data_IF_721358478558
#
_entry.id   IF_721358478558
#
_cell.length_a   1.000
_cell.length_b   1.000
_cell.length_c   1.000
_cell.angle_alpha   90.00
_cell.angle_beta   90.00
_cell.angle_gamma   90.00
#
_symmetry.space_group_name_H-M   'P 1'
#
loop_
_entity.id
_entity.type
_entity.pdbx_description
1 polymer ?
#
# COMPACT_ATOMS: atom_id res chain seq x y z
N UNK A 1 -4.84 8.48 -13.45
CA UNK A 1 -5.09 8.04 -12.28
C UNK A 1 -6.81 7.79 -11.66
N UNK A 2 -7.38 9.30 -11.45
CA UNK A 2 -8.67 8.92 -10.66
C UNK A 2 -9.36 8.66 -12.02
N UNK A 3 -9.35 8.68 -13.22
CA UNK A 3 -10.77 7.93 -14.24
C UNK A 3 -10.50 6.33 -14.10
N UNK A 4 -8.98 5.79 -13.94
CA UNK A 4 -8.99 4.33 -14.35
C UNK A 4 -9.51 3.85 -12.38
N UNK A 5 -9.17 4.11 -11.55
CA UNK A 5 -9.88 4.14 -10.36
C UNK A 5 -11.46 4.25 -10.61
N UNK A 6 -12.21 5.27 -10.71
CA UNK A 6 -13.90 5.34 -10.90
C UNK A 6 -13.93 4.42 -12.03
N UNK A 7 -13.35 4.16 -13.19
CA UNK A 7 -13.90 2.75 -13.84
C UNK A 7 -13.83 1.15 -13.44
N UNK A 8 -12.81 1.37 -12.81
CA UNK A 8 -12.55 -0.07 -11.93
C UNK A 8 -13.83 -0.14 -11.12
N UNK A 9 -14.01 0.57 -10.29
CA UNK A 9 -15.25 1.28 -9.38
C UNK A 9 -16.15 1.29 -9.65
N UNK A 10 -16.51 1.16 -10.69
CA UNK A 10 -17.98 1.40 -11.82
C UNK A 10 -18.02 -0.23 -11.96
N UNK A 11 -17.07 -0.80 -12.24
CA UNK A 11 -16.90 -2.01 -12.89
C UNK A 11 -17.24 -3.22 -12.00
N UNK A 12 -16.42 -2.77 -10.65
CA UNK A 12 -16.89 -4.02 -9.54
C UNK A 12 -18.33 -4.06 -9.30
N UNK A 13 -18.67 -2.19 -8.85
CA UNK A 13 -20.29 -2.59 -8.90
C UNK A 13 -21.17 -3.18 -9.56
N UNK A 14 -20.79 -3.02 -11.03
CA UNK A 14 -21.57 -2.91 -11.58
C UNK A 14 -21.38 -5.48 -11.56
N UNK A 15 -20.63 -5.63 -11.23
CA UNK A 15 -20.56 -7.42 -10.74
C UNK A 15 -21.07 -7.67 -9.78
N UNK A 16 -20.93 -7.10 -8.81
CA UNK A 16 -21.32 -7.12 -7.45
C UNK A 16 -23.08 -8.04 -7.84
N UNK A 17 -23.31 -6.49 -8.41
CA UNK A 17 -24.78 -6.97 -8.90
C UNK A 17 -25.05 -8.09 -9.43
N UNK A 18 -24.44 -8.20 -10.41
CA UNK A 18 -24.55 -9.50 -10.88
C UNK A 18 -24.64 -10.85 -10.17
N UNK A 19 -23.41 -10.89 -9.46
CA UNK A 19 -23.31 -11.71 -8.27
C UNK A 19 -24.27 -12.29 -7.75
N UNK A 20 -24.89 -11.13 -7.13
CA UNK A 20 -25.37 -11.34 -5.37
C UNK A 20 -24.84 -11.46 -4.48
N UNK A 21 -25.32 -11.85 -3.28
CA UNK A 21 -24.66 -11.48 -2.13
C UNK A 21 -24.52 -13.19 -1.90
N UNK A 22 -23.02 -13.73 -1.67
CA UNK A 22 -22.63 -14.96 -1.77
C UNK A 22 -21.61 -15.20 -0.26
N UNK A 23 -21.89 -15.02 0.80
CA UNK A 23 -21.97 -15.36 2.31
C UNK A 23 -22.42 -15.83 2.99
N UNK A 24 -21.80 -16.84 3.69
CA UNK A 24 -22.49 -17.77 4.67
C UNK A 24 -21.46 -17.60 5.95
N UNK A 25 -21.67 -17.34 7.16
CA UNK A 25 -20.84 -17.39 8.65
C UNK A 25 -21.42 -18.79 9.04
N UNK A 26 -22.60 -19.74 8.83
CA UNK A 26 -23.09 -20.48 9.90
C UNK A 26 -22.65 -21.64 9.82
N UNK A 27 -22.96 -22.31 8.10
CA UNK A 27 -22.56 -23.50 7.71
C UNK A 27 -21.41 -23.07 7.11
N UNK A 28 -20.29 -24.39 7.89
CA UNK A 28 -19.09 -24.59 7.44
C UNK A 28 -18.57 -25.49 6.30
N UNK A 29 -19.95 -26.38 5.71
CA UNK A 29 -19.43 -27.10 4.72
C UNK A 29 -19.88 -26.24 3.52
N UNK A 30 -20.24 -24.87 3.78
CA UNK A 30 -20.68 -24.50 2.04
C UNK A 30 -19.75 -23.79 1.56
N UNK A 31 -19.88 -23.76 0.27
CA UNK A 31 -18.44 -22.77 -0.65
C UNK A 31 -18.59 -21.24 -0.10
N UNK A 32 -19.39 -20.83 0.39
CA UNK A 32 -19.35 -19.69 0.48
C UNK A 32 -19.02 -19.26 2.08
N UNK A 33 -18.44 -20.17 2.71
CA UNK A 33 -18.26 -20.26 4.08
C UNK A 33 -16.94 -19.08 4.52
N UNK A 34 -17.45 -18.15 5.74
CA UNK A 34 -16.47 -17.37 5.95
C UNK A 34 -16.34 -17.68 7.32
N UNK A 35 -14.80 -17.67 7.94
CA UNK A 35 -14.51 -17.83 9.32
C UNK A 35 -14.16 -16.27 9.36
N UNK A 36 -14.85 -15.80 10.82
CA UNK A 36 -14.70 -14.59 11.51
C UNK A 36 -13.02 -14.31 11.63
N UNK A 37 -12.11 -15.22 11.91
CA UNK A 37 -11.19 -15.13 12.62
C UNK A 37 -10.30 -16.18 11.41
N UNK A 38 -9.01 -15.67 10.42
CA UNK A 38 -7.62 -16.16 10.51
C UNK A 38 -6.52 -15.92 10.16
N UNK A 39 -5.85 -16.55 10.59
CA UNK A 39 -4.11 -16.20 11.06
C UNK A 39 -3.48 -15.15 9.62
N UNK A 40 -4.50 -15.54 8.58
CA UNK A 40 -4.00 -14.63 7.48
C UNK A 40 -4.08 -13.22 7.58
N UNK A 41 -4.63 -13.00 8.85
CA UNK A 41 -4.75 -11.29 9.10
C UNK A 41 -3.58 -10.82 9.08
N UNK A 42 -2.26 -11.33 9.59
CA UNK A 42 -0.88 -10.58 9.86
C UNK A 42 -0.70 -10.47 8.10
N UNK A 43 -0.91 -11.00 7.54
CA UNK A 43 -0.96 -10.58 5.76
C UNK A 43 -0.81 -9.10 5.05
N UNK A 44 -2.39 -9.02 5.67
CA UNK A 44 -3.49 -7.81 5.84
C UNK A 44 -2.68 -6.98 6.35
N UNK A 45 -2.79 -6.59 7.92
CA UNK A 45 -1.33 -5.44 8.17
C UNK A 45 -0.21 -5.28 7.71
N UNK A 46 0.37 -6.25 6.87
CA UNK A 46 1.41 -5.81 6.06
C UNK A 46 1.34 -4.92 4.69
N UNK A 47 0.25 -5.80 3.71
CA UNK A 47 -0.45 -5.16 3.07
C UNK A 47 -1.05 -3.16 2.92
N UNK A 48 -1.95 -3.32 4.22
CA UNK A 48 -2.14 -2.05 4.81
C UNK A 48 -1.17 -1.29 4.89
N UNK A 49 -0.50 -1.37 5.47
CA UNK A 49 1.32 -0.36 6.12
C UNK A 49 1.49 -0.06 4.72
N UNK A 50 1.50 -0.28 3.47
CA UNK A 50 1.98 -0.20 1.70
C UNK A 50 0.86 0.84 1.68
N UNK A 51 -0.37 0.13 1.75
CA UNK A 51 -1.66 0.79 1.37
C UNK A 51 -1.80 2.63 2.21
N UNK A 52 -1.61 2.59 2.97
CA UNK A 52 -1.10 3.81 3.81
C UNK A 52 -0.08 4.87 3.52
N UNK A 53 0.66 4.11 2.83
CA UNK A 53 2.33 4.76 2.83
C UNK A 53 2.33 6.18 2.19
N UNK A 54 2.06 7.04 3.20
CA UNK A 54 2.79 8.43 2.34
C UNK A 54 3.46 9.47 3.11
N UNK A 55 4.28 8.76 4.43
CA UNK A 55 5.00 9.56 5.03
C UNK A 55 6.54 9.99 4.79
N UNK A 56 7.13 9.44 3.25
CA UNK A 56 8.09 9.93 3.14
C UNK A 56 7.96 11.39 2.13
N UNK A 57 6.47 11.41 1.41
CA UNK A 57 6.48 12.75 0.86
C UNK A 57 5.38 13.67 1.80
N UNK A 58 5.17 13.48 2.68
CA UNK A 58 3.87 14.25 3.66
C UNK A 58 4.38 15.59 4.03
N UNK A 59 5.73 15.65 4.20
CA UNK A 59 6.32 16.76 4.87
C UNK A 59 5.76 18.01 3.52
N UNK A 60 6.77 17.05 2.27
CA UNK A 60 6.72 18.00 0.38
C UNK A 60 5.49 18.56 0.41
N UNK A 61 4.00 17.86 0.32
CA UNK A 61 3.13 17.99 0.20
C UNK A 61 2.24 18.88 1.28
N UNK A 62 2.31 18.83 2.32
CA UNK A 62 2.04 20.42 3.43
C UNK A 62 2.50 21.07 3.80
N UNK A 63 3.79 21.34 2.79
CA UNK A 63 4.31 22.83 2.58
C UNK A 63 3.51 23.05 1.73
N UNK A 64 3.29 22.76 -0.05
CA UNK A 64 2.67 23.40 -0.58
C UNK A 64 0.72 24.09 -0.10
N UNK A 65 0.43 23.62 1.19
CA UNK A 65 -0.86 24.16 1.22
C UNK A 65 -0.86 25.52 2.05
N UNK A 66 -2.05 26.01 1.00
CA UNK A 66 -1.97 27.47 1.30
C UNK A 66 -1.86 28.51 2.93
N UNK A 67 -3.43 27.03 3.69
CA UNK A 67 -3.31 27.47 5.07
C UNK A 67 -2.63 26.22 5.76
N UNK A 68 -1.33 26.70 6.37
CA UNK A 68 -0.53 25.84 7.04
C UNK A 68 -1.19 25.22 8.57
N UNK A 69 -1.80 25.79 9.09
CA UNK A 69 -2.50 25.41 10.47
C UNK A 69 -3.75 24.33 10.41
N UNK A 70 -4.23 23.90 8.94
CA UNK A 70 -5.43 23.23 8.60
C UNK A 70 -4.48 21.84 8.58
N UNK A 71 -3.03 21.91 8.23
CA UNK A 71 -2.71 20.71 7.74
C UNK A 71 -2.90 19.30 8.68
N UNK A 72 -3.32 19.96 10.15
CA UNK A 72 -3.61 18.28 10.72
C UNK A 72 -5.09 17.65 10.38
N UNK A 73 -6.28 18.58 10.09
CA UNK A 73 -7.44 18.89 10.07
C UNK A 73 -7.27 17.89 8.54
N UNK A 74 -6.72 18.30 7.43
CA UNK A 74 -7.16 18.10 5.75
C UNK A 74 -6.18 16.87 5.85
N UNK A 75 -4.97 16.21 6.46
CA UNK A 75 -4.56 14.75 6.43
C UNK A 75 -5.34 13.82 7.62
N UNK A 76 -6.12 14.19 8.14
CA UNK A 76 -7.08 13.39 8.61
C UNK A 76 -7.96 13.08 7.96
N UNK A 77 -9.06 13.98 7.68
CA UNK A 77 -9.97 13.99 6.20
C UNK A 77 -9.52 12.78 5.16
N UNK A 78 -8.06 13.26 4.60
CA UNK A 78 -7.78 12.35 3.57
C UNK A 78 -7.38 11.12 4.02
N UNK A 79 -7.10 10.79 5.35
CA UNK A 79 -6.79 8.93 5.56
C UNK A 79 -8.12 8.35 5.91
N UNK A 80 -9.39 9.46 6.26
CA UNK A 80 -10.58 8.96 6.05
C UNK A 80 -11.27 8.82 5.20
N UNK A 81 -10.70 9.37 3.93
CA UNK A 81 -11.37 9.32 2.80
C UNK A 81 -10.30 8.32 1.99
N UNK A 82 -9.37 8.17 2.21
CA UNK A 82 -9.00 6.78 1.65
C UNK A 82 -9.17 5.31 2.29
N UNK A 83 -9.47 5.42 3.52
CA UNK A 83 -10.34 4.61 4.27
C UNK A 83 -11.50 3.92 3.77
N UNK A 84 -12.53 4.89 3.59
CA UNK A 84 -13.52 5.26 2.49
C UNK A 84 -13.80 4.89 1.22
N UNK A 85 -12.39 4.53 0.99
CA UNK A 85 -12.29 4.28 -0.66
C UNK A 85 -11.89 2.68 -0.15
N UNK A 86 -11.09 2.12 0.54
CA UNK A 86 -10.63 1.08 0.36
C UNK A 86 -11.73 -0.10 0.58
N UNK A 87 -12.70 0.43 1.61
CA UNK A 87 -13.66 -0.63 2.95
C UNK A 87 -14.72 -1.15 1.87
N UNK A 88 -15.24 -0.12 1.19
CA UNK A 88 -16.44 -0.37 0.32
C UNK A 88 -16.40 -1.00 -0.85
N UNK A 89 -15.12 -1.04 -1.54
CA UNK A 89 -14.56 -1.85 -2.69
C UNK A 89 -14.36 -2.93 -2.61
N UNK A 90 -13.29 -3.53 -1.12
CA UNK A 90 -13.28 -4.57 -0.73
C UNK A 90 -14.29 -5.30 0.03
N UNK A 91 -15.13 -4.84 0.22
CA UNK A 91 -16.68 -5.43 1.13
C UNK A 91 -17.27 -5.68 -0.04
N UNK A 92 -17.53 -5.01 -1.05
CA UNK A 92 -18.42 -5.01 -2.05
C UNK A 92 -17.87 -6.72 -2.65
N UNK A 93 -16.70 -6.39 -2.92
CA UNK A 93 -16.42 -7.58 -4.01
C UNK A 93 -16.08 -8.75 -2.89
N UNK A 94 -15.43 -8.55 -1.59
CA UNK A 94 -15.44 -10.18 -0.75
C UNK A 94 -16.55 -10.71 -0.54
N UNK A 95 -17.85 -9.64 -0.67
CA UNK A 95 -19.06 -10.49 -0.20
C UNK A 95 -20.05 -10.67 -1.43
N UNK A 96 -19.56 -10.21 -2.43
CA UNK A 96 -20.16 -10.90 -3.57
C UNK A 96 -19.76 -12.20 -4.40
N UNK A 97 -18.34 -12.12 -4.22
CA UNK A 97 -17.58 -13.01 -5.45
C UNK A 97 -18.33 -14.62 -5.12
N UNK A 98 -18.75 -14.88 -6.06
CA UNK A 98 -19.40 -16.11 -6.40
C UNK A 98 -18.63 -17.60 -5.67
N UNK A 99 -17.48 -17.61 -5.69
CA UNK A 99 -16.83 -18.86 -5.81
C UNK A 99 -15.82 -18.57 -4.36
N UNK A 100 -15.52 -19.90 -3.89
CA UNK A 100 -14.75 -20.21 -2.46
C UNK A 100 -13.67 -19.13 -2.30
N UNK A 101 -14.07 -18.40 -1.09
CA UNK A 101 -13.18 -17.14 -1.02
C UNK A 101 -11.53 -17.38 -0.72
N UNK A 102 -11.23 -18.86 -0.62
CA UNK A 102 -9.93 -18.78 -1.05
C UNK A 102 -9.27 -18.75 -2.49
N UNK A 103 -9.89 -18.64 -3.27
CA UNK A 103 -9.75 -18.80 -4.69
C UNK A 103 -9.33 -17.13 -5.23
N UNK A 104 -9.46 -16.32 -4.54
CA UNK A 104 -9.43 -14.56 -4.73
C UNK A 104 -7.82 -14.90 -4.63
N UNK A 105 -7.75 -14.30 -5.81
CA UNK A 105 -6.47 -13.67 -5.89
C UNK A 105 -6.02 -12.59 -5.50
N UNK A 106 -4.24 -12.34 -5.65
CA UNK A 106 -4.30 -10.62 -4.85
C UNK A 106 -4.46 -9.94 -5.69
N UNK A 107 -4.07 -10.27 -7.09
CA UNK A 107 -4.69 -8.99 -8.09
C UNK A 107 -5.99 -9.64 -8.59
N UNK A 108 -7.29 -8.77 -7.45
CA UNK A 108 -8.60 -9.10 -7.62
C UNK A 108 -9.05 -9.21 -9.00
N UNK A 109 -8.36 -8.46 -10.34
CA UNK A 109 -8.84 -8.27 -11.23
C UNK A 109 -8.42 -9.86 -11.76
N UNK A 110 -7.59 -9.94 -11.56
CA UNK A 110 -7.81 -11.76 -12.54
C UNK A 110 -8.45 -13.00 -11.98
N UNK A 111 -9.36 -12.61 -11.28
CA UNK A 111 -10.36 -13.46 -11.26
C UNK A 111 -11.87 -13.27 -11.69
N UNK A 112 -11.79 -12.11 -12.78
CA UNK A 112 -12.69 -11.78 -13.68
C UNK A 112 -12.62 -13.08 -14.84
N UNK A 113 -13.80 -12.95 -15.51
CA UNK A 113 -13.00 -13.91 -17.06
C UNK A 113 -12.53 -12.73 -18.53
N UNK A 114 -11.59 -13.64 -18.92
CA UNK A 114 -10.38 -12.30 -19.49
C UNK A 114 -11.20 -12.33 -20.85
N UNK A 115 -12.05 -13.05 -21.19
CA UNK A 115 -12.99 -12.50 -22.67
C UNK A 115 -13.68 -11.62 -22.92
N UNK A 116 -13.69 -10.71 -21.72
CA UNK A 116 -14.71 -9.50 -21.31
C UNK A 116 -14.01 -8.13 -21.64
N UNK A 117 -14.75 -7.41 -22.84
CA UNK A 117 -14.42 -6.10 -23.09
C UNK A 117 -14.66 -4.82 -22.23
N UNK A 118 -15.12 -5.07 -21.38
CA UNK A 118 -14.60 -4.18 -19.96
C UNK A 118 -14.13 -4.17 -18.99
N UNK A 119 -13.16 -5.71 -19.04
CA UNK A 119 -12.41 -5.92 -18.19
C UNK A 119 -11.08 -5.08 -19.17
N UNK A 120 -10.74 -5.61 -20.49
CA UNK A 120 -9.65 -4.81 -21.23
C UNK A 120 -9.70 -3.61 -21.24
N UNK A 121 -10.90 -2.96 -21.20
CA UNK A 121 -11.04 -1.26 -20.93
C UNK A 121 -10.59 -0.80 -19.66
N UNK A 122 -10.76 -1.62 -18.43
CA UNK A 122 -10.24 -1.41 -16.92
C UNK A 122 -8.82 -1.41 -16.92
N UNK A 123 -8.41 -2.57 -17.24
CA UNK A 123 -6.76 -2.98 -17.64
C UNK A 123 -5.98 -1.65 -18.62
N UNK A 124 -6.76 -1.52 -19.69
CA UNK A 124 -6.12 -0.25 -20.41
C UNK A 124 -5.85 0.95 -19.77
N UNK A 125 -6.78 1.13 -18.84
CA UNK A 125 -7.05 2.75 -17.96
C UNK A 125 -5.88 2.39 -16.91
N UNK A 126 -5.95 1.43 -16.08
CA UNK A 126 -4.65 1.09 -15.58
C UNK A 126 -3.34 1.02 -16.14
N UNK A 127 -3.33 0.47 -17.26
CA UNK A 127 -1.95 0.45 -17.83
C UNK A 127 -1.37 2.06 -18.48
N UNK A 128 -2.51 2.65 -18.81
CA UNK A 128 -1.79 4.25 -19.45
C UNK A 128 -1.43 4.60 -17.83
N UNK A 129 -2.02 4.74 -16.90
CA UNK A 129 -1.78 5.11 -15.53
C UNK A 129 -0.39 4.30 -14.92
N UNK A 130 0.02 3.09 -14.70
CA UNK A 130 1.02 2.69 -14.58
C UNK A 130 2.03 3.34 -15.60
N UNK A 131 1.96 3.43 -17.14
CA UNK A 131 3.11 3.83 -17.82
C UNK A 131 3.40 5.59 -17.17
N UNK A 132 2.46 5.96 -16.98
CA UNK A 132 2.24 7.78 -16.60
C UNK A 132 3.45 7.91 -15.15
N UNK A 133 2.70 6.85 -14.21
CA UNK A 133 3.34 7.02 -12.72
C UNK A 133 4.69 6.47 -12.56
N UNK A 134 5.31 5.47 -13.09
CA UNK A 134 6.64 4.50 -13.15
C UNK A 134 7.87 5.30 -13.78
N UNK A 135 7.62 6.45 -14.21
CA UNK A 135 8.81 7.58 -14.68
C UNK A 135 8.81 8.20 -13.86
N UNK A 136 8.31 8.65 -13.04
CA UNK A 136 7.87 9.54 -11.86
C UNK A 136 8.95 9.17 -10.37
N UNK A 137 8.24 7.68 -9.91
CA UNK A 137 8.86 6.61 -9.32
C UNK A 137 10.11 6.66 -9.40
N UNK A 138 10.54 6.32 -10.92
CA UNK A 138 11.84 6.12 -10.96
C UNK A 138 13.25 6.73 -10.98
N UNK A 139 12.51 7.79 -10.76
CA UNK A 139 13.20 9.44 -10.98
C UNK A 139 13.46 9.82 -9.14
N UNK A 140 12.19 9.81 -8.40
CA UNK A 140 12.82 9.90 -6.81
C UNK A 140 13.43 8.84 -6.48
N UNK A 141 13.61 7.17 -6.86
CA UNK A 141 14.67 6.44 -6.57
C UNK A 141 15.70 6.93 -6.81
N UNK A 142 15.87 7.74 -8.43
CA UNK A 142 17.29 7.91 -8.55
C UNK A 142 17.62 8.59 -8.19
N UNK A 143 17.04 9.66 -7.77
CA UNK A 143 17.43 11.58 -7.03
C UNK A 143 17.84 10.70 -5.53
N UNK A 144 17.05 9.60 -4.58
CA UNK A 144 17.61 9.71 -3.25
C UNK A 144 18.79 8.33 -3.16
N UNK A 145 18.99 8.06 -4.46
CA UNK A 145 19.92 6.61 -4.24
C UNK A 145 21.55 7.70 -4.83
N UNK A 146 21.28 8.95 -5.91
CA UNK A 146 22.55 9.70 -6.12
C UNK A 146 22.68 10.60 -4.64
N UNK A 147 21.72 11.04 -3.84
CA UNK A 147 22.27 11.71 -2.87
C UNK A 147 22.03 11.17 -2.17
N UNK A 148 22.33 9.62 -1.90
CA UNK A 148 22.97 8.82 -0.31
C UNK A 148 24.09 8.49 -0.95
N UNK A 149 24.42 8.26 -1.94
CA UNK A 149 26.21 7.43 -2.71
C UNK A 149 26.64 8.90 -2.92
N UNK A 150 26.57 9.77 -3.75
CA UNK A 150 27.45 10.99 -4.07
C UNK A 150 27.13 12.47 -3.51
N UNK A 151 26.57 11.94 -2.29
CA UNK A 151 26.13 13.57 -1.84
C UNK A 151 25.34 14.78 -2.57
N UNK A 152 24.44 15.77 -1.78
CA UNK A 152 23.81 16.64 -2.42
C UNK A 152 24.80 17.84 -3.19
N UNK A 153 24.10 17.78 -4.21
CA UNK A 153 24.51 18.68 -5.51
C UNK A 153 25.32 18.51 -6.60
N UNK A 154 25.29 17.04 -6.63
CA UNK A 154 26.20 16.10 -7.65
C UNK A 154 25.87 16.11 -9.05
N UNK A 155 26.71 16.60 -9.91
CA UNK A 155 26.18 16.82 -11.34
C UNK A 155 25.51 15.41 -12.65
N UNK A 156 24.24 15.33 -12.70
CA UNK A 156 24.29 14.31 -13.42
C UNK A 156 25.20 13.83 -14.15
N UNK A 157 25.57 12.48 -13.89
CA UNK A 157 26.18 12.16 -15.16
C UNK A 157 24.99 11.13 -16.11
N UNK A 158 25.36 11.49 -17.24
CA UNK A 158 23.63 10.61 -18.59
C UNK A 158 24.94 9.22 -18.32
N UNK A 159 25.78 8.77 -17.94
CA UNK A 159 26.23 7.38 -18.16
C UNK A 159 25.88 6.59 -16.63
N UNK A 160 26.10 7.21 -15.49
CA UNK A 160 25.63 7.11 -14.30
C UNK A 160 24.09 6.56 -14.33
N UNK A 161 23.51 7.69 -15.10
CA UNK A 161 22.32 7.84 -14.70
C UNK A 161 21.67 6.72 -15.89
N UNK A 162 21.64 6.45 -16.69
CA UNK A 162 21.26 5.71 -18.02
C UNK A 162 21.47 3.73 -17.42
N UNK A 163 22.99 3.60 -16.72
CA UNK A 163 23.51 2.19 -16.36
C UNK A 163 22.28 2.10 -14.93
N UNK A 164 21.74 2.86 -14.11
CA UNK A 164 20.75 2.65 -13.22
C UNK A 164 19.85 2.93 -13.59
N UNK A 165 19.20 3.43 -14.50
CA UNK A 165 17.28 3.00 -14.92
C UNK A 165 17.86 1.45 -15.66
N UNK A 166 19.14 1.32 -16.10
CA UNK A 166 18.80 -0.25 -16.69
C UNK A 166 19.09 -1.16 -15.81
N UNK A 167 20.05 -0.71 -14.40
CA UNK A 167 19.31 -1.73 -13.39
C UNK A 167 18.34 -2.13 -12.68
N UNK A 168 17.52 -0.68 -12.63
CA UNK A 168 16.39 -0.96 -11.71
C UNK A 168 15.77 -1.52 -12.95
N UNK A 169 15.34 -1.35 -13.98
CA UNK A 169 14.48 -1.46 -15.28
C UNK A 169 15.07 -3.51 -15.33
N UNK A 170 15.97 -3.89 -14.98
CA UNK A 170 16.37 -5.56 -15.35
C UNK A 170 15.81 -6.20 -13.66
N UNK A 171 16.26 -5.35 -12.47
CA UNK A 171 15.47 -5.59 -11.54
C UNK A 171 13.92 -5.81 -11.50
N UNK A 172 13.42 -5.36 -12.22
CA UNK A 172 11.66 -4.93 -12.10
C UNK A 172 11.32 -6.24 -12.91
N UNK A 173 12.04 -6.34 -13.88
CA UNK A 173 11.46 -7.10 -14.92
C UNK A 173 12.42 -8.94 -14.51
N UNK A 174 13.32 -9.00 -13.77
CA UNK A 174 13.51 -10.21 -13.30
C UNK A 174 12.60 -11.03 -11.92
N UNK A 175 12.27 -9.66 -11.27
CA UNK A 175 11.00 -9.84 -10.36
C UNK A 175 9.62 -10.54 -11.07
N UNK A 176 9.55 -9.72 -12.09
CA UNK A 176 8.24 -10.31 -13.16
C UNK A 176 8.34 -11.39 -13.75
N UNK A 177 9.38 -11.68 -13.95
CA UNK A 177 9.53 -13.36 -14.62
C UNK A 177 9.87 -14.72 -13.39
N UNK A 178 10.74 -14.10 -12.53
CA UNK A 178 11.08 -15.55 -11.39
C UNK A 178 10.03 -15.06 -9.99
N UNK A 179 9.06 -14.26 -9.97
CA UNK A 179 8.57 -14.33 -9.34
C UNK A 179 7.09 -13.24 -8.72
N UNK A 180 5.84 -13.40 -9.44
CA UNK A 180 5.14 -12.62 -10.07
C UNK A 180 4.04 -12.51 -8.79
N UNK A 181 4.73 -12.94 -7.50
CA UNK A 181 3.42 -12.46 -6.89
C UNK A 181 3.01 -11.31 -5.97
N UNK A 182 2.48 -10.65 -6.19
CA UNK A 182 2.08 -9.40 -6.50
C UNK A 182 1.59 -9.30 -4.50
N UNK A 183 1.03 -10.16 -3.72
CA UNK A 183 0.90 -9.92 -2.28
C UNK A 183 1.37 -10.32 -1.84
N UNK A 184 2.10 -11.29 -2.33
CA UNK A 184 3.93 -11.45 -1.42
C UNK A 184 4.48 -10.42 -1.32
N UNK A 185 4.98 -9.49 -2.28
CA UNK A 185 5.56 -8.34 -2.73
C UNK A 185 5.13 -7.39 -1.76
N UNK A 186 4.04 -7.14 -1.81
CA UNK A 186 3.33 -5.80 -1.17
C UNK A 186 3.28 -5.79 0.27
N UNK A 187 2.79 -7.13 0.75
CA UNK A 187 3.11 -7.29 2.24
C UNK A 187 3.93 -7.39 3.20
N UNK A 188 5.15 -7.84 2.60
CA UNK A 188 6.71 -7.61 2.79
C UNK A 188 7.42 -6.00 2.43
N UNK A 189 7.34 -5.37 1.66
CA UNK A 189 7.68 -4.43 1.52
C UNK A 189 7.28 -3.11 2.21
N UNK A 190 5.30 -3.67 2.78
CA UNK A 190 4.73 -2.94 3.81
C UNK A 190 5.12 -2.89 4.65
N UNK A 191 5.59 -3.96 5.10
CA UNK A 191 5.91 -4.57 6.48
C UNK A 191 7.41 -3.81 6.74
N UNK A 192 8.31 -4.34 6.19
CA UNK A 192 9.58 -3.37 6.06
C UNK A 192 9.49 -1.75 6.15
N UNK A 193 8.93 -1.22 4.95
CA UNK A 193 8.75 -0.25 4.71
C UNK A 193 7.89 0.60 6.15
N UNK A 194 6.99 0.08 6.46
CA UNK A 194 6.23 0.41 7.71
C UNK A 194 7.06 0.52 9.23
N UNK A 195 7.68 -0.33 9.28
CA UNK A 195 8.77 -0.38 10.64
C UNK A 195 9.69 0.04 10.45
N UNK A 196 10.09 0.97 9.51
CA UNK A 196 11.01 1.95 9.81
C UNK A 196 10.36 3.30 9.71
N UNK A 197 9.85 3.72 8.87
CA UNK A 197 8.98 4.85 8.13
C UNK A 197 7.74 5.25 9.01
N UNK A 198 6.97 4.28 9.07
CA UNK A 198 5.55 4.56 9.99
C UNK A 198 5.66 4.35 11.54
N UNK A 199 6.53 3.12 11.70
CA UNK A 199 6.40 3.01 13.36
C UNK A 199 7.72 3.59 14.14
N UNK A 200 8.81 3.52 13.82
CA UNK A 200 9.98 3.20 14.43
C UNK A 200 10.47 4.68 14.06
N UNK A 201 10.90 5.52 12.91
CA UNK A 201 11.56 6.53 12.69
C UNK A 201 10.55 7.88 13.24
N UNK A 202 9.07 8.02 13.10
CA UNK A 202 8.58 8.83 13.87
C UNK A 202 8.43 8.97 15.30
N UNK A 203 8.44 8.06 16.31
CA UNK A 203 8.34 7.55 17.35
C UNK A 203 9.34 7.38 17.90
N UNK A 204 10.70 7.32 17.21
CA UNK A 204 11.93 7.90 18.06
C UNK A 204 12.17 9.14 17.95
N UNK A 205 12.11 9.53 16.78
CA UNK A 205 12.61 11.18 17.01
C UNK A 205 11.71 12.02 17.54
N UNK A 206 10.34 11.60 18.03
CA UNK A 206 9.86 12.37 18.61
C UNK A 206 9.90 12.41 20.11
N UNK A 207 10.32 10.43 20.91
CA UNK A 207 10.95 10.58 22.08
C UNK A 207 12.16 11.28 22.41
N UNK A 208 13.16 11.07 21.30
CA UNK A 208 14.60 11.91 21.56
C UNK A 208 14.59 13.32 21.81
N UNK A 209 13.29 14.19 20.42
CA UNK A 209 13.19 15.62 21.12
C UNK A 209 12.31 15.87 21.96
N UNK A 210 11.74 15.00 22.55
CA UNK A 210 10.93 15.00 24.23
C UNK A 210 11.86 15.09 24.98
N UNK A 211 12.80 14.22 25.13
CA UNK A 211 13.89 13.62 26.08
C UNK A 211 14.85 14.85 26.41
N UNK A 212 15.80 15.28 24.82
CA UNK A 212 16.34 16.44 24.86
C UNK A 212 15.66 17.88 25.28
N UNK A 213 14.35 18.17 25.59
CA UNK A 213 13.07 19.64 25.90
C UNK A 213 13.29 19.10 27.70
N UNK A 214 13.88 17.94 28.17
CA UNK A 214 13.04 17.92 29.81
C UNK A 214 11.76 17.12 30.09
N UNK A 215 11.32 17.19 28.66
CA UNK A 215 9.64 17.01 29.11
C UNK A 215 9.19 15.49 29.24
N UNK A 216 9.80 14.24 28.76
CA UNK A 216 9.74 13.02 28.73
C UNK A 216 8.75 12.59 29.97
N UNK A 217 7.23 12.35 29.57
CA UNK A 217 6.71 11.45 30.54
C UNK A 217 6.99 10.23 29.96
N UNK A 218 6.86 9.49 31.17
CA UNK A 218 6.45 7.54 31.30
C UNK A 218 5.44 6.94 30.36
N UNK A 219 4.40 7.93 30.61
CA UNK A 219 3.22 7.66 29.55
C UNK A 219 3.40 7.87 28.03
N UNK A 220 4.22 8.78 28.05
CA UNK A 220 4.61 9.49 26.48
C UNK A 220 5.72 7.91 26.00
N UNK A 221 6.67 7.77 26.26
CA UNK A 221 7.45 7.04 26.49
C UNK A 221 6.88 5.58 26.04
N UNK A 222 5.80 4.94 27.14
CA UNK A 222 4.74 3.88 26.81
C UNK A 222 4.40 3.59 25.81
N UNK A 223 3.27 4.26 25.41
CA UNK A 223 2.49 5.01 24.35
C UNK A 223 3.57 4.67 23.15
N UNK A 224 4.54 5.15 22.83
CA UNK A 224 5.16 4.95 21.70
C UNK A 224 5.61 4.11 21.39
N UNK A 225 7.00 3.46 22.75
CA UNK A 225 6.90 1.97 22.80
C UNK A 225 6.15 1.28 21.92
N UNK A 226 5.36 1.65 22.62
CA UNK A 226 3.90 -0.05 22.80
C UNK A 226 3.84 0.21 20.85
N UNK A 227 3.95 1.41 20.50
CA UNK A 227 3.76 1.58 18.52
C UNK A 227 5.14 0.82 18.09
N UNK A 228 5.94 1.33 18.29
CA UNK A 228 7.37 0.78 18.00
C UNK A 228 7.20 -1.26 18.08
N UNK A 229 6.53 -1.83 19.17
CA UNK A 229 6.29 -3.26 18.96
C UNK A 229 5.39 -3.67 18.20
N UNK A 230 4.05 -2.78 17.92
CA UNK A 230 3.45 -3.11 17.17
C UNK A 230 3.82 -3.44 15.63
N UNK A 231 4.64 -2.29 15.62
CA UNK A 231 5.31 -1.95 14.11
C UNK A 231 6.65 -3.69 13.72
N UNK A 232 7.13 -3.91 14.82
CA UNK A 232 8.02 -5.19 15.19
C UNK A 232 7.30 -6.28 15.19
N UNK A 233 6.29 -6.44 15.43
CA UNK A 233 5.52 -7.82 15.82
C UNK A 233 4.86 -7.54 13.72
N UNK A 234 4.13 -6.67 13.33
CA UNK A 234 3.96 -6.57 12.29
C UNK A 234 5.33 -6.92 10.73
N UNK A 235 6.38 -7.12 11.49
CA UNK A 235 7.14 -7.35 10.55
C UNK A 235 7.68 -8.60 10.67
N UNK A 236 7.75 -9.65 12.11
CA UNK A 236 7.92 -10.90 12.44
C UNK A 236 6.51 -11.38 12.05
N UNK A 237 5.22 -11.00 11.97
CA UNK A 237 4.26 -11.59 11.80
C UNK A 237 4.55 -12.43 10.03
N UNK A 238 5.18 -11.47 9.25
CA UNK A 238 5.08 -11.70 8.03
C UNK A 238 6.12 -13.24 7.70
N UNK A 239 6.73 -13.82 8.36
CA UNK A 239 7.11 -14.98 8.54
C UNK A 239 6.37 -16.17 8.83
N UNK A 240 5.48 -15.89 9.87
CA UNK A 240 4.58 -16.97 10.32
C UNK A 240 3.51 -17.32 9.37
N UNK A 241 3.50 -16.66 8.04
CA UNK A 241 2.11 -16.64 7.26
C UNK A 241 2.65 -16.98 6.13
#
# INVERSE_FOLDING_TARGET
GTVAIGVMYIYVIAKSIQWGINIDFINKDSDSYVPLFKSTFMALSGSLSLAYFIHNCIITIMQGNRNQENNTRDLTIAYVLVAATYIPIALIFYTTFPLPKFCISDNFLDNFPPHNIALGVVRCFLLVQIMTVYPLIAMFVRNQLFTFFLGPGFSYSYRRTFCLNVLLLTVCVLVAIFYPRIGFIIRWIGAISGLAYVFVLPCVTYLVCLYKRDRLTWLQALFHGILIIIGILNFISQFFN
#
